data_IF_488776882347
#
_entry.id   IF_488776882347
#
_cell.length_a   1.000
_cell.length_b   1.000
_cell.length_c   1.000
_cell.angle_alpha   90.00
_cell.angle_beta   90.00
_cell.angle_gamma   90.00
#
_symmetry.space_group_name_H-M   'P 1'
#
loop_
_entity.id
_entity.type
_entity.pdbx_description
1 polymer ?
#
# COMPACT_ATOMS: atom_id res chain seq x y z
N UNK A 1 27.23 15.55 -8.67
CA UNK A 1 26.07 14.80 -8.73
C UNK A 1 25.23 13.48 -7.81
N UNK A 2 24.49 13.85 -7.04
CA UNK A 2 24.29 13.00 -5.97
C UNK A 2 23.29 11.78 -6.14
N UNK A 3 23.90 10.86 -6.62
CA UNK A 3 23.38 9.55 -6.86
C UNK A 3 21.82 9.67 -5.59
N UNK A 4 21.21 9.18 -6.42
CA UNK A 4 19.76 8.93 -6.05
C UNK A 4 19.55 7.75 -6.14
N UNK A 5 18.70 6.77 -5.09
CA UNK A 5 18.67 5.58 -5.00
C UNK A 5 16.76 5.63 -5.12
N UNK A 6 16.29 4.63 -6.23
CA UNK A 6 14.88 4.39 -6.14
C UNK A 6 14.24 3.53 -6.01
N UNK A 7 13.69 3.56 -5.08
CA UNK A 7 12.52 2.42 -4.04
C UNK A 7 11.40 2.27 -5.00
N UNK A 8 10.60 1.03 -4.99
CA UNK A 8 9.15 0.92 -5.53
C UNK A 8 8.40 0.81 -4.13
N UNK A 9 6.95 1.46 -4.26
CA UNK A 9 6.06 1.41 -3.19
C UNK A 9 5.33 0.45 -4.15
N UNK A 10 3.57 -0.46 -3.15
CA UNK A 10 2.51 -0.20 -3.86
C UNK A 10 1.65 0.37 -3.39
N UNK A 11 0.56 0.84 -4.21
CA UNK A 11 -0.41 1.00 -3.90
C UNK A 11 -2.03 0.73 -4.35
N UNK A 12 -3.05 0.27 -3.59
CA UNK A 12 -3.99 -0.20 -3.64
C UNK A 12 -5.63 0.47 -3.22
N UNK A 13 -6.18 0.90 -4.65
CA UNK A 13 -7.92 1.25 -4.16
C UNK A 13 -8.92 -0.39 -4.02
N UNK A 14 -9.40 0.20 -2.77
CA UNK A 14 -10.94 -0.94 -2.67
C UNK A 14 -12.00 -0.45 -3.28
N UNK A 15 -12.96 -1.40 -3.83
CA UNK A 15 -14.68 -0.64 -4.02
C UNK A 15 -15.30 0.02 -2.59
N UNK A 16 -16.05 1.11 -3.10
CA UNK A 16 -16.36 2.10 -2.60
C UNK A 16 -17.15 1.57 -1.01
N UNK A 17 -17.20 1.85 -0.02
CA UNK A 17 -17.80 1.34 0.94
C UNK A 17 -18.64 2.42 1.87
N UNK A 18 -19.16 1.76 3.00
CA UNK A 18 -19.85 3.10 3.87
C UNK A 18 -18.96 3.48 4.47
N UNK A 19 -18.43 4.64 5.37
CA UNK A 19 -17.50 5.00 6.33
C UNK A 19 -17.61 3.77 7.75
N UNK A 20 -15.95 3.55 7.39
CA UNK A 20 -15.83 2.50 8.46
C UNK A 20 -14.07 2.80 9.03
N UNK A 21 -13.66 3.84 8.37
CA UNK A 21 -12.39 4.23 9.03
C UNK A 21 -12.30 5.83 8.54
N UNK A 22 -11.94 6.63 10.39
CA UNK A 22 -12.35 7.56 10.39
C UNK A 22 -11.00 8.52 10.60
N UNK A 23 -10.21 7.51 10.60
CA UNK A 23 -8.76 8.17 10.84
C UNK A 23 -7.61 7.42 9.81
N UNK A 24 -6.46 8.34 9.46
CA UNK A 24 -5.29 7.27 8.70
C UNK A 24 -4.73 6.16 9.91
N UNK A 25 -4.65 4.83 9.38
CA UNK A 25 -4.30 4.12 10.46
C UNK A 25 -2.92 3.43 9.34
N UNK A 26 -1.67 3.43 10.26
CA UNK A 26 -0.56 3.19 10.09
C UNK A 26 -0.13 2.22 11.06
N UNK A 27 0.76 0.77 10.36
CA UNK A 27 1.46 -0.01 11.19
C UNK A 27 3.25 -0.47 10.37
N UNK A 28 3.88 -0.13 11.34
CA UNK A 28 5.29 -0.24 11.28
C UNK A 28 5.65 -1.46 10.76
N UNK A 29 4.91 -2.86 11.18
CA UNK A 29 4.90 -4.18 11.32
C UNK A 29 4.88 -4.63 10.59
N UNK A 30 3.63 -4.20 10.06
CA UNK A 30 2.75 -4.58 8.43
C UNK A 30 3.83 -4.16 7.26
N UNK A 31 3.95 -2.96 7.67
CA UNK A 31 4.91 -1.95 6.32
C UNK A 31 3.56 -1.35 6.01
N UNK A 32 2.42 -1.04 6.29
CA UNK A 32 1.27 -0.36 5.46
C UNK A 32 0.57 0.47 6.11
N UNK A 33 -0.30 0.87 5.42
CA UNK A 33 -0.92 1.77 5.64
C UNK A 33 -2.42 2.14 5.63
N UNK A 34 -3.91 2.74 6.13
CA UNK A 34 -4.86 2.42 5.17
C UNK A 34 -5.88 3.78 5.86
N UNK A 35 -6.52 4.41 4.43
CA UNK A 35 -7.62 5.69 4.57
C UNK A 35 -8.22 5.45 4.19
N UNK A 36 -9.74 6.02 4.36
CA UNK A 36 -10.68 6.04 3.68
C UNK A 36 -10.59 7.66 2.84
N UNK A 37 -11.02 7.23 1.73
CA UNK A 37 -10.76 8.24 0.45
C UNK A 37 -12.15 9.07 0.89
N UNK A 38 -12.94 10.39 0.45
CA UNK A 38 -14.31 11.16 0.89
C UNK A 38 -15.43 10.25 -0.26
N UNK A 39 -14.95 9.69 -1.24
CA UNK A 39 -15.64 8.60 -2.48
C UNK A 39 -16.21 6.95 -1.55
N UNK A 40 -15.55 6.79 -0.61
CA UNK A 40 -15.83 5.77 0.44
C UNK A 40 -14.71 4.65 0.12
N UNK A 41 -13.64 4.66 -0.77
CA UNK A 41 -12.74 3.86 -1.29
C UNK A 41 -11.67 3.36 0.25
N UNK A 42 -11.14 2.81 0.05
CA UNK A 42 -10.29 2.32 1.15
C UNK A 42 -8.56 2.22 0.13
N UNK A 43 -8.06 3.71 0.67
CA UNK A 43 -6.64 3.40 -0.29
C UNK A 43 -5.71 2.99 0.90
N UNK A 44 -4.88 1.84 0.57
CA UNK A 44 -4.17 1.09 0.83
C UNK A 44 -2.62 1.40 0.31
N UNK A 45 -1.78 1.97 0.70
CA UNK A 45 -0.70 1.71 1.07
C UNK A 45 0.68 0.72 1.53
N UNK A 46 0.88 -0.34 0.98
CA UNK A 46 1.78 -1.04 0.87
C UNK A 46 3.32 -0.64 1.09
N UNK A 47 4.39 -1.99 2.49
CA UNK A 47 6.15 -1.72 1.98
C UNK A 47 6.67 -1.60 0.66
N UNK A 48 7.96 -1.04 1.06
CA UNK A 48 8.55 -0.60 -0.36
C UNK A 48 9.16 -2.08 0.04
N UNK A 49 9.75 -2.08 -1.71
CA UNK A 49 10.59 -3.58 -2.31
C UNK A 49 12.19 -3.01 -1.91
N UNK A 50 12.83 -4.29 -0.73
CA UNK A 50 13.92 -3.36 -0.40
C UNK A 50 15.31 -3.82 -1.71
N UNK A 51 14.76 -3.73 -2.41
CA UNK A 51 15.22 -3.76 -3.81
C UNK A 51 15.28 -2.73 -4.80
N UNK A 52 16.62 -2.11 -5.04
CA UNK A 52 17.05 -0.83 -5.74
C UNK A 52 16.03 -1.10 -7.32
N UNK A 53 14.98 -0.63 -7.49
CA UNK A 53 14.81 -0.72 -8.78
C UNK A 53 13.92 0.70 -9.14
N UNK A 54 13.83 1.01 -10.67
CA UNK A 54 12.95 2.01 -11.00
C UNK A 54 12.06 1.85 -11.80
N UNK A 55 11.66 0.45 -11.79
CA UNK A 55 10.34 0.19 -12.40
C UNK A 55 9.07 0.54 -11.91
N UNK A 56 8.25 0.59 -12.69
CA UNK A 56 6.56 0.52 -11.83
C UNK A 56 6.05 -0.63 -11.76
N UNK A 57 6.66 -1.73 -11.67
CA UNK A 57 5.99 -3.04 -11.63
C UNK A 57 6.63 -3.79 -10.66
N UNK A 58 6.36 -3.56 -9.26
CA UNK A 58 7.06 -4.04 -8.06
C UNK A 58 6.10 -5.27 -8.19
N UNK A 59 6.81 -6.20 -7.09
CA UNK A 59 6.69 -7.37 -7.14
C UNK A 59 4.89 -8.14 -6.02
N UNK A 60 4.30 -8.88 -6.76
CA UNK A 60 3.15 -9.00 -6.52
C UNK A 60 2.90 -9.87 -4.99
N UNK A 61 4.18 -10.33 -4.51
CA UNK A 61 4.28 -10.84 -3.27
C UNK A 61 3.89 -9.93 -2.19
N UNK A 62 4.55 -8.43 -2.42
CA UNK A 62 4.13 -7.81 -1.50
C UNK A 62 2.74 -7.13 -1.06
N UNK A 63 2.25 -7.18 -2.13
CA UNK A 63 0.61 -6.62 -2.12
C UNK A 63 0.21 -8.22 -1.58
N UNK A 64 -0.09 -9.19 -2.00
CA UNK A 64 -0.46 -10.53 -0.81
C UNK A 64 -0.19 -10.29 0.69
N UNK A 65 1.31 -9.96 1.04
CA UNK A 65 1.47 -10.20 2.42
C UNK A 65 0.70 -8.96 3.26
N UNK A 66 0.89 -7.89 2.02
CA UNK A 66 -0.21 -6.80 2.81
C UNK A 66 -1.56 -7.16 3.19
N UNK A 67 -2.05 -6.97 2.19
CA UNK A 67 -3.39 -7.97 2.10
C UNK A 67 -3.82 -9.24 3.26
N UNK A 68 -2.85 -9.87 3.26
CA UNK A 68 -2.94 -11.19 4.35
C UNK A 68 -2.85 -10.23 5.93
N UNK A 69 -2.44 -9.88 6.16
CA UNK A 69 -1.96 -8.74 7.32
C UNK A 69 -3.24 -8.03 7.83
N UNK A 70 -3.60 -7.17 6.61
CA UNK A 70 -4.79 -6.33 7.01
C UNK A 70 -6.32 -7.39 6.72
N UNK A 71 -6.19 -8.59 6.19
CA UNK A 71 -7.49 -9.30 6.54
C UNK A 71 -7.26 -9.89 7.87
N UNK A 72 -5.97 -10.09 8.50
CA UNK A 72 -5.92 -10.99 9.91
C UNK A 72 -6.55 -9.56 10.87
N UNK A 73 -5.84 -8.00 10.59
CA UNK A 73 -6.01 -6.86 11.87
C UNK A 73 -7.77 -6.46 11.37
N UNK A 74 -7.96 -6.56 10.43
CA UNK A 74 -9.35 -6.61 10.27
C UNK A 74 -9.95 -7.33 9.42
N UNK A 75 -10.38 -8.25 10.11
CA UNK A 75 -11.61 -9.30 9.33
C UNK A 75 -12.89 -8.74 8.39
N UNK A 76 -12.91 -7.45 8.77
CA UNK A 76 -14.47 -6.61 8.13
C UNK A 76 -14.02 -6.50 6.41
N UNK A 77 -12.75 -6.32 6.48
CA UNK A 77 -12.21 -5.69 4.74
C UNK A 77 -12.06 -7.19 4.48
N UNK A 78 -12.25 -8.56 4.35
CA UNK A 78 -12.20 -9.92 3.88
C UNK A 78 -12.32 -10.06 2.70
N UNK A 79 -13.68 -9.80 2.22
CA UNK A 79 -14.69 -9.97 0.90
C UNK A 79 -14.69 -8.24 0.41
N UNK A 80 -13.93 -7.55 0.56
CA UNK A 80 -13.56 -6.10 -0.38
C UNK A 80 -13.02 -6.76 -1.36
N UNK A 81 -13.23 -6.32 -2.60
CA UNK A 81 -12.46 -6.34 -3.65
C UNK A 81 -12.08 -5.21 -3.76
N UNK A 82 -10.30 -5.37 -4.39
CA UNK A 82 -9.61 -4.29 -5.10
C UNK A 82 -10.07 -4.17 -6.77
N UNK A 83 -9.89 -2.75 -6.76
CA UNK A 83 -10.23 -2.28 -7.74
C UNK A 83 -9.38 -1.84 -8.50
N UNK A 84 -8.18 -1.33 -7.81
CA UNK A 84 -6.88 -0.85 -8.79
C UNK A 84 -5.62 -1.01 -7.77
N UNK A 85 -4.68 -1.96 -8.57
CA UNK A 85 -3.45 -1.68 -7.62
C UNK A 85 -2.39 -0.84 -8.65
N UNK A 86 -1.36 -0.21 -8.03
CA UNK A 86 -0.35 0.59 -9.08
C UNK A 86 1.29 0.63 -8.26
N UNK A 87 2.10 1.01 -8.81
CA UNK A 87 3.15 1.20 -8.31
C UNK A 87 3.77 2.33 -8.58
N UNK A 88 4.58 3.07 -7.32
CA UNK A 88 5.00 4.16 -7.39
C UNK A 88 6.82 3.83 -7.10
N UNK A 89 7.51 4.86 -7.67
CA UNK A 89 8.67 4.92 -7.75
C UNK A 89 9.35 6.14 -6.64
N UNK A 90 9.60 6.11 -5.50
CA UNK A 90 10.13 6.95 -4.41
C UNK A 90 11.54 6.91 -4.47
N UNK A 91 11.79 8.02 -5.00
CA UNK A 91 13.42 8.39 -4.92
C UNK A 91 13.83 8.95 -3.80
N UNK A 92 15.28 8.51 -2.76
CA UNK A 92 15.51 9.07 -1.82
C UNK A 92 16.92 9.53 -1.98
N UNK A 93 17.36 10.65 -1.16
CA UNK A 93 18.95 10.58 -1.09
C UNK A 93 19.56 9.17 -0.43
N UNK A 94 20.88 8.69 -0.73
CA UNK A 94 21.39 7.79 0.39
C UNK A 94 21.61 8.16 1.20
N UNK A 95 21.75 7.49 2.49
CA UNK A 95 21.49 7.39 3.68
C UNK A 95 22.87 7.64 4.45
#
# INVERSE_FOLDING_TARGET
RLQRIAFERHALVSEPVKPVVPCVIMSNTVHAYISQSDKGELVIGAGTDQYISYSQTGGLHILQHTLDAICEMFPIFTRMKMLRSWGVTSTMPPQ
#
